data_IF_271981076913
#
_entry.id   IF_271981076913
#
_cell.length_a   1.000
_cell.length_b   1.000
_cell.length_c   1.000
_cell.angle_alpha   90.00
_cell.angle_beta   90.00
_cell.angle_gamma   90.00
#
_symmetry.space_group_name_H-M   'P 1'
#
loop_
_entity.id
_entity.type
_entity.pdbx_description
1 polymer ?
#
# COMPACT_ATOMS: atom_id res chain seq x y z
N UNK A 1 31.84 -36.41 -24.84
CA UNK A 1 31.57 -35.83 -23.62
C UNK A 1 30.88 -34.67 -23.68
N UNK A 2 29.55 -34.69 -25.33
CA UNK A 2 28.85 -33.60 -25.45
C UNK A 2 27.82 -33.60 -25.46
N UNK A 3 26.84 -34.51 -24.89
CA UNK A 3 25.31 -34.73 -24.52
C UNK A 3 24.73 -33.83 -23.52
N UNK A 4 25.43 -33.51 -22.49
CA UNK A 4 25.40 -32.84 -21.71
C UNK A 4 25.16 -31.47 -21.60
N UNK A 5 25.86 -30.90 -22.59
CA UNK A 5 26.35 -29.52 -22.90
C UNK A 5 24.97 -29.54 -23.88
N UNK A 6 24.99 -30.07 -25.38
CA UNK A 6 23.72 -29.85 -25.66
C UNK A 6 22.08 -29.69 -25.02
N UNK A 7 22.07 -30.57 -24.11
CA UNK A 7 20.84 -31.03 -23.21
C UNK A 7 20.45 -29.41 -22.27
N UNK A 8 21.70 -29.30 -21.61
CA UNK A 8 21.60 -27.79 -20.82
C UNK A 8 21.17 -26.61 -21.60
N UNK A 9 21.71 -26.79 -22.55
CA UNK A 9 21.18 -25.65 -23.84
C UNK A 9 20.24 -25.58 -24.62
N UNK A 10 19.39 -26.51 -24.83
CA UNK A 10 18.16 -26.71 -24.83
C UNK A 10 16.91 -26.80 -23.72
N UNK A 11 17.85 -27.10 -22.20
CA UNK A 11 16.93 -26.52 -21.31
C UNK A 11 16.67 -25.25 -21.41
N UNK A 12 18.15 -24.50 -21.22
CA UNK A 12 17.74 -22.80 -20.87
C UNK A 12 16.88 -22.35 -22.27
N UNK A 13 17.48 -23.13 -23.61
CA UNK A 13 16.06 -22.40 -24.45
C UNK A 13 14.91 -22.68 -24.13
N UNK A 14 14.43 -23.78 -23.90
CA UNK A 14 13.33 -24.01 -23.56
C UNK A 14 12.40 -23.05 -22.23
N UNK A 15 13.04 -22.51 -21.97
CA UNK A 15 12.63 -21.76 -20.14
C UNK A 15 13.01 -20.92 -20.41
N UNK A 16 13.79 -20.25 -21.01
CA UNK A 16 13.76 -18.91 -21.95
C UNK A 16 12.44 -18.38 -22.63
N UNK A 17 12.37 -19.30 -23.34
CA UNK A 17 10.88 -19.12 -24.74
C UNK A 17 9.91 -19.39 -23.23
N UNK A 18 9.69 -19.99 -22.58
CA UNK A 18 8.88 -20.23 -21.37
C UNK A 18 8.68 -18.55 -20.41
N UNK A 19 9.61 -18.18 -20.01
CA UNK A 19 9.49 -16.69 -19.18
C UNK A 19 9.20 -15.68 -20.04
N UNK A 20 9.38 -15.92 -21.50
CA UNK A 20 8.79 -14.94 -22.41
C UNK A 20 7.18 -14.96 -22.87
N UNK A 21 7.36 -16.33 -22.95
CA UNK A 21 5.81 -16.34 -23.05
C UNK A 21 4.58 -15.81 -21.85
N UNK A 22 5.23 -16.10 -20.62
CA UNK A 22 4.73 -15.88 -19.23
C UNK A 22 4.61 -14.04 -19.07
N UNK A 23 5.95 -13.72 -19.77
CA UNK A 23 5.76 -12.08 -19.61
C UNK A 23 4.81 -11.61 -20.68
N UNK A 24 5.15 -11.75 -21.72
CA UNK A 24 4.03 -11.41 -22.64
C UNK A 24 2.42 -11.74 -22.68
N UNK A 25 2.09 -13.00 -21.89
CA UNK A 25 0.81 -13.35 -21.51
C UNK A 25 0.67 -12.73 -20.23
N UNK A 26 1.23 -12.07 -19.36
CA UNK A 26 0.91 -11.04 -18.11
C UNK A 26 0.59 -9.87 -18.31
N UNK A 27 1.40 -9.56 -19.49
CA UNK A 27 1.34 -8.22 -19.70
C UNK A 27 0.10 -7.98 -20.27
N UNK A 28 0.01 -8.76 -20.93
CA UNK A 28 -1.54 -8.63 -22.09
C UNK A 28 -2.76 -8.30 -20.98
N UNK A 29 -2.44 -9.44 -20.56
CA UNK A 29 -3.92 -9.42 -19.06
C UNK A 29 -3.83 -8.24 -18.23
N UNK A 30 -2.52 -7.81 -18.46
CA UNK A 30 -3.06 -6.38 -16.98
C UNK A 30 -3.26 -5.40 -18.11
N UNK A 31 -2.91 -5.07 -19.28
CA UNK A 31 -3.24 -3.78 -20.34
C UNK A 31 -4.57 -4.13 -20.44
N UNK A 32 -5.10 -5.08 -21.07
CA UNK A 32 -6.63 -5.45 -21.20
C UNK A 32 -7.36 -4.73 -19.88
N UNK A 33 -7.14 -5.49 -18.52
CA UNK A 33 -7.39 -4.96 -17.32
C UNK A 33 -7.81 -3.38 -17.02
N UNK A 34 -6.38 -2.56 -17.56
CA UNK A 34 -6.07 -1.13 -17.42
C UNK A 34 -7.36 -0.84 -18.92
N UNK A 35 -7.08 -1.06 -19.94
CA UNK A 35 -7.81 -0.54 -20.83
C UNK A 35 -9.03 -0.65 -20.62
N UNK A 36 -9.99 -1.78 -19.66
CA UNK A 36 -11.29 -2.58 -19.80
C UNK A 36 -12.01 -1.50 -18.36
N UNK A 37 -11.39 -0.40 -17.74
CA UNK A 37 -11.54 0.22 -16.34
C UNK A 37 -12.38 1.21 -17.10
N UNK A 38 -13.39 1.61 -16.47
CA UNK A 38 -14.48 2.13 -16.64
C UNK A 38 -14.37 3.71 -16.39
N UNK A 39 -13.45 3.27 -14.91
CA UNK A 39 -13.48 4.58 -14.14
C UNK A 39 -11.95 4.83 -13.11
N UNK A 40 -11.06 5.57 -12.68
CA UNK A 40 -10.32 6.06 -11.68
C UNK A 40 -9.92 4.89 -10.46
N UNK A 41 -10.84 4.22 -10.41
CA UNK A 41 -10.79 3.43 -8.95
C UNK A 41 -11.04 2.19 -9.96
N UNK A 42 -11.44 1.47 -11.07
CA UNK A 42 -10.45 0.47 -11.34
C UNK A 42 -9.66 0.22 -11.94
N UNK A 43 -8.89 1.29 -12.38
CA UNK A 43 -7.54 1.43 -12.71
C UNK A 43 -6.50 1.41 -11.59
N UNK A 44 -6.74 2.03 -10.16
CA UNK A 44 -6.08 1.90 -9.36
C UNK A 44 -6.27 0.28 -8.58
N UNK A 45 -7.17 0.04 -8.67
CA UNK A 45 -7.53 -1.95 -8.06
C UNK A 45 -6.74 -2.27 -9.10
N UNK A 46 -6.40 -2.37 -10.35
CA UNK A 46 -5.82 -2.81 -10.98
C UNK A 46 -4.20 -3.26 -10.72
N UNK A 47 -3.59 -1.64 -10.51
CA UNK A 47 -2.58 -1.28 -9.88
C UNK A 47 -2.07 -1.95 -8.50
N UNK A 48 -2.84 -1.75 -7.73
CA UNK A 48 -2.91 -2.77 -6.43
C UNK A 48 -2.75 -4.27 -6.54
N UNK A 49 -3.45 -5.13 -7.69
CA UNK A 49 -2.70 -6.16 -7.79
C UNK A 49 -1.98 -6.59 -8.26
N UNK A 50 -1.27 -5.66 -9.17
CA UNK A 50 0.16 -5.58 -9.76
C UNK A 50 1.37 -5.52 -8.78
N UNK A 51 0.90 -4.22 -7.93
CA UNK A 51 2.00 -3.71 -7.13
C UNK A 51 1.86 -4.34 -5.90
N UNK A 52 1.10 -5.00 -5.09
CA UNK A 52 0.67 -5.69 -3.92
C UNK A 52 -0.11 -6.39 -4.25
N UNK A 53 0.66 -7.69 -4.60
CA UNK A 53 -0.25 -8.83 -4.51
C UNK A 53 -0.36 -9.30 -3.42
N UNK A 54 -1.55 -9.48 -3.30
CA UNK A 54 -2.22 -9.95 -2.14
C UNK A 54 -1.28 -10.94 -1.45
N UNK A 55 -0.48 -10.49 -0.28
CA UNK A 55 0.41 -11.71 0.28
C UNK A 55 -0.34 -11.55 1.45
N UNK A 56 -1.07 -13.18 1.50
CA UNK A 56 -2.01 -13.36 2.26
C UNK A 56 -1.20 -13.56 4.13
N UNK A 57 -1.98 -12.42 4.69
CA UNK A 57 -1.68 -11.96 5.60
C UNK A 57 -0.91 -13.66 6.49
N UNK A 58 0.06 -13.90 6.63
CA UNK A 58 0.11 -15.06 7.34
C UNK A 58 1.51 -14.55 8.77
N UNK A 59 0.84 -15.02 9.66
CA UNK A 59 1.59 -14.38 11.67
C UNK A 59 2.59 -14.79 11.09
N UNK A 60 4.00 -14.17 11.54
CA UNK A 60 5.23 -14.79 11.46
C UNK A 60 4.98 -15.82 12.63
N UNK A 61 6.40 -17.42 12.03
CA UNK A 61 6.19 -18.33 12.66
C UNK A 61 5.93 -17.99 14.15
N UNK A 62 5.42 -18.98 14.41
CA UNK A 62 5.53 -18.91 16.32
C UNK A 62 5.40 -20.49 16.77
N UNK A 63 5.82 -20.75 17.62
CA UNK A 63 5.37 -22.19 18.47
C UNK A 63 4.22 -22.07 19.05
N UNK A 64 3.69 -21.02 19.79
CA UNK A 64 2.54 -20.78 20.54
C UNK A 64 2.49 -19.21 20.24
N UNK A 65 0.84 -18.95 20.76
CA UNK A 65 0.03 -18.04 20.88
C UNK A 65 0.41 -16.50 22.11
N UNK A 66 1.08 -16.83 23.00
CA UNK A 66 2.37 -16.16 23.99
C UNK A 66 3.69 -15.96 23.54
N UNK A 67 4.23 -16.81 22.74
CA UNK A 67 4.87 -16.76 21.44
C UNK A 67 5.26 -15.13 20.82
N UNK A 68 3.56 -15.61 19.91
CA UNK A 68 3.26 -14.46 18.91
C UNK A 68 3.16 -13.12 19.80
N UNK A 69 2.17 -13.04 20.58
CA UNK A 69 2.04 -12.00 21.58
C UNK A 69 3.47 -11.13 21.83
N UNK A 70 4.27 -11.86 22.57
CA UNK A 70 5.03 -10.96 23.07
C UNK A 70 6.24 -10.77 21.96
N UNK A 71 6.16 -10.88 20.91
CA UNK A 71 6.88 -10.86 19.80
C UNK A 71 6.56 -9.30 19.10
N UNK A 72 5.33 -9.70 19.18
CA UNK A 72 4.68 -8.30 18.72
C UNK A 72 4.39 -7.22 19.70
N UNK A 73 4.57 -7.03 20.60
CA UNK A 73 4.67 -6.55 21.91
C UNK A 73 6.62 -5.46 21.70
N UNK A 74 7.12 -6.76 21.50
CA UNK A 74 8.53 -6.27 21.66
C UNK A 74 8.53 -5.18 20.41
N UNK A 75 8.08 -5.79 19.09
CA UNK A 75 8.69 -5.43 17.63
C UNK A 75 7.89 -3.81 17.70
N UNK A 76 6.59 -3.66 18.33
CA UNK A 76 5.84 -2.47 18.30
C UNK A 76 6.69 -1.28 19.03
N UNK A 77 7.18 -2.02 20.38
CA UNK A 77 7.89 -1.34 21.61
C UNK A 77 9.55 -0.60 20.87
N UNK A 78 9.84 -1.61 20.17
CA UNK A 78 10.90 -1.14 19.38
C UNK A 78 10.70 0.04 18.31
N UNK A 79 10.03 -0.07 17.25
CA UNK A 79 9.31 0.60 16.80
C UNK A 79 9.15 2.02 16.78
N UNK A 80 8.37 1.99 18.40
CA UNK A 80 7.99 3.61 18.55
C UNK A 80 8.88 4.04 19.42
N UNK A 81 10.50 3.41 20.05
CA UNK A 81 11.71 3.57 20.45
C UNK A 81 12.46 3.89 19.32
N UNK A 82 12.36 3.96 18.07
CA UNK A 82 13.27 3.81 17.07
C UNK A 82 12.55 5.12 16.57
N UNK A 83 11.83 5.56 16.22
CA UNK A 83 10.95 6.85 15.69
C UNK A 83 11.16 7.77 16.74
N UNK A 84 11.03 7.55 18.54
CA UNK A 84 11.05 8.53 19.09
C UNK A 84 12.91 9.03 19.25
N UNK A 85 13.39 7.95 19.01
CA UNK A 85 14.95 8.52 18.73
C UNK A 85 15.48 9.17 17.84
N UNK A 86 14.85 9.08 16.78
CA UNK A 86 14.77 9.58 15.27
C UNK A 86 14.16 10.92 15.47
N UNK A 87 13.06 11.44 16.19
CA UNK A 87 12.70 12.60 16.32
C UNK A 87 13.61 13.39 17.14
N UNK A 88 14.15 12.51 18.10
CA UNK A 88 15.03 13.14 19.11
C UNK A 88 16.57 13.59 18.66
N UNK A 89 16.85 12.78 17.64
CA UNK A 89 18.48 13.29 16.82
C UNK A 89 17.83 13.85 15.54
N UNK A 90 17.06 14.38 15.31
CA UNK A 90 16.70 15.39 13.83
C UNK A 90 16.81 16.98 14.95
N UNK A 91 17.84 17.92 14.44
CA UNK A 91 18.33 18.82 14.29
C UNK A 91 16.99 19.93 14.13
N UNK A 92 16.34 20.44 15.21
CA UNK A 92 14.98 21.63 14.63
C UNK A 92 15.18 21.90 14.06
N UNK A 93 16.52 22.73 13.54
CA UNK A 93 17.18 23.60 12.38
C UNK A 93 17.09 22.95 10.85
N UNK A 94 17.10 21.84 10.64
CA UNK A 94 17.39 21.33 9.66
C UNK A 94 15.05 21.55 8.64
N UNK A 95 14.99 22.77 8.61
CA UNK A 95 13.72 22.91 8.10
C UNK A 95 14.65 23.40 6.69
N UNK A 96 15.03 22.08 5.72
CA UNK A 96 15.35 22.03 4.44
C UNK A 96 14.03 22.80 3.95
N UNK A 97 14.23 24.10 3.23
CA UNK A 97 13.45 24.71 2.39
C UNK A 97 13.22 23.73 1.41
N UNK A 98 12.09 23.17 0.89
CA UNK A 98 12.56 21.84 0.15
C UNK A 98 12.78 22.73 -1.38
N UNK A 99 13.87 22.27 -1.68
CA UNK A 99 14.23 23.16 -3.23
C UNK A 99 13.20 22.47 -4.20
N UNK A 100 12.30 21.73 -3.93
CA UNK A 100 10.91 21.59 -4.89
C UNK A 100 10.30 23.51 -5.24
N UNK A 101 10.30 23.91 -5.84
CA UNK A 101 9.47 25.27 -6.48
C UNK A 101 8.89 24.29 -7.61
N UNK A 102 7.97 23.56 -7.21
CA UNK A 102 6.56 23.85 -7.87
C UNK A 102 6.17 24.94 -8.54
N UNK A 103 6.42 25.40 -10.11
CA UNK A 103 5.52 26.35 -10.30
C UNK A 103 4.58 26.74 -9.76
N UNK A 104 4.42 27.70 -9.38
CA UNK A 104 2.88 28.14 -8.40
C UNK A 104 1.92 28.57 -8.92
N UNK A 105 1.93 27.36 -9.81
CA UNK A 105 0.12 27.31 -10.41
C UNK A 105 -1.18 27.70 -9.77
N UNK A 106 -1.25 28.65 -9.19
CA UNK A 106 -2.26 29.87 -8.59
C UNK A 106 -3.18 28.87 -7.56
N UNK A 107 -2.12 28.33 -6.40
CA UNK A 107 -2.53 28.14 -5.61
C UNK A 107 -3.85 29.02 -5.11
N UNK A 108 -4.67 28.86 -4.30
CA UNK A 108 -6.16 29.55 -4.31
C UNK A 108 -5.73 29.43 -2.40
N UNK A 109 -5.28 30.77 -2.52
CA UNK A 109 -5.43 30.58 -0.61
C UNK A 109 -6.69 30.20 0.09
N UNK A 110 -6.72 29.19 0.87
CA UNK A 110 -8.01 28.88 1.69
C UNK A 110 -8.39 30.10 2.64
N UNK A 111 -9.30 31.02 2.45
CA UNK A 111 -9.41 32.71 2.97
C UNK A 111 -10.16 31.98 4.30
N UNK A 112 -10.70 31.12 4.06
CA UNK A 112 -11.89 30.63 5.45
C UNK A 112 -12.92 29.17 5.24
N UNK A 113 -13.62 28.80 6.22
CA UNK A 113 -13.73 27.07 6.69
C UNK A 113 -15.37 27.68 6.57
N UNK A 114 -16.17 27.14 5.84
CA UNK A 114 -17.57 27.32 6.31
C UNK A 114 -17.65 26.14 7.14
N UNK A 115 -19.04 26.46 7.49
CA UNK A 115 -19.26 25.42 9.10
C UNK A 115 -20.01 24.59 8.12
N UNK A 116 -19.98 23.15 8.52
CA UNK A 116 -20.77 22.22 8.11
C UNK A 116 -22.51 22.60 8.22
N UNK A 117 -23.59 22.04 7.30
CA UNK A 117 -24.80 22.43 7.36
C UNK A 117 -25.30 20.87 8.21
N UNK A 118 -26.33 20.85 8.72
CA UNK A 118 -27.04 19.71 9.39
C UNK A 118 -27.09 18.94 8.65
N UNK A 119 -27.58 19.31 7.27
CA UNK A 119 -28.01 17.70 6.03
C UNK A 119 -26.50 17.20 6.02
N UNK A 120 -25.70 18.19 5.75
CA UNK A 120 -24.11 17.36 5.30
C UNK A 120 -23.50 16.13 6.22
N UNK A 121 -23.99 16.76 7.19
CA UNK A 121 -23.90 16.17 9.06
C UNK A 121 -24.74 15.06 9.00
N UNK A 122 -25.63 15.13 8.57
CA UNK A 122 -26.78 13.46 8.71
C UNK A 122 -26.55 12.84 7.72
N UNK A 123 -26.13 13.33 6.44
CA UNK A 123 -25.96 12.45 5.27
C UNK A 123 -24.09 11.79 5.26
N UNK A 124 -23.28 12.44 6.14
CA UNK A 124 -22.05 11.30 6.56
C UNK A 124 -22.23 10.92 7.26
N UNK A 125 -23.04 10.93 8.82
CA UNK A 125 -23.41 9.72 9.40
C UNK A 125 -24.45 8.35 9.07
N UNK A 126 -25.04 9.00 8.12
CA UNK A 126 -25.81 7.76 7.26
C UNK A 126 -24.91 6.89 6.37
N UNK A 127 -23.66 7.70 6.26
CA UNK A 127 -23.02 7.01 4.87
C UNK A 127 -21.96 6.00 6.02
N UNK A 128 -21.94 6.44 6.66
CA UNK A 128 -20.71 5.81 7.57
C UNK A 128 -20.71 4.46 8.20
N UNK A 129 -19.86 3.48 8.12
CA UNK A 129 -20.04 1.66 8.95
C UNK A 129 -21.18 2.06 10.32
N UNK A 130 -22.30 1.62 10.39
CA UNK A 130 -22.67 1.01 11.81
C UNK A 130 -22.15 0.55 12.51
N UNK A 131 -20.74 0.67 12.76
CA UNK A 131 -19.89 -0.36 13.86
C UNK A 131 -19.86 0.63 15.39
N UNK A 132 -21.46 0.82 15.89
CA UNK A 132 -21.32 0.98 17.01
C UNK A 132 -20.67 0.15 18.51
N UNK A 133 -19.75 0.50 19.12
CA UNK A 133 -18.89 -0.26 20.12
C UNK A 133 -19.88 0.36 21.14
N UNK A 134 -19.63 -0.54 22.84
CA UNK A 134 -20.55 -0.49 23.45
C UNK A 134 -20.34 0.21 24.39
N UNK A 135 -19.04 1.11 23.95
CA UNK A 135 -18.01 2.51 25.19
C UNK A 135 -18.64 3.52 24.08
N UNK A 136 -19.23 3.81 22.77
CA UNK A 136 -19.87 5.14 22.29
C UNK A 136 -20.42 6.28 23.21
N UNK A 137 -19.91 7.26 23.21
CA UNK A 137 -21.24 8.44 24.09
C UNK A 137 -22.27 8.34 23.63
N UNK A 138 -22.46 8.49 22.29
CA UNK A 138 -23.41 8.49 21.28
C UNK A 138 -23.52 7.04 20.42
N UNK A 139 -24.47 6.39 20.49
CA UNK A 139 -25.03 5.02 19.41
C UNK A 139 -25.69 5.46 18.26
N UNK A 140 -25.27 5.35 16.86
CA UNK A 140 -25.86 4.88 16.08
C UNK A 140 -26.77 4.40 15.89
#
# INVERSE_FOLDING_TARGET
MTNLTVHRQMHAAQRNVMNQLTEAAKTDYFRSKLSSASNQKGVFNVGDKLLFPKRQASLPAHSSADELANSFIKFFSDMILTIRHGLKSCPINLWVPCLYQPSIHNVTKLESFKSANEEEVKTVLLKSLKKSYSLDPCPT
#
